data_IF_011354262245
#
_entry.id   IF_011354262245
#
_cell.length_a   1.000
_cell.length_b   1.000
_cell.length_c   1.000
_cell.angle_alpha   90.00
_cell.angle_beta   90.00
_cell.angle_gamma   90.00
#
_symmetry.space_group_name_H-M   'P 1'
#
loop_
_entity.id
_entity.type
_entity.pdbx_description
1 polymer ?
#
# COMPACT_ATOMS: atom_id res chain seq x y z
N UNK A 1 -26.15 11.04 -4.25
CA UNK A 1 -24.62 11.71 -4.08
C UNK A 1 -23.48 10.30 -4.74
N UNK A 2 -22.66 10.91 -5.28
CA UNK A 2 -21.71 10.01 -5.96
C UNK A 2 -21.65 8.88 -4.88
N UNK A 3 -21.20 7.67 -5.06
CA UNK A 3 -20.38 7.07 -3.95
C UNK A 3 -18.82 7.19 -4.13
N UNK A 4 -18.47 6.81 -2.84
CA UNK A 4 -16.68 7.16 -2.69
C UNK A 4 -15.91 6.25 -4.14
N UNK A 5 -16.77 5.08 -4.22
CA UNK A 5 -15.80 4.59 -5.81
C UNK A 5 -15.91 5.28 -7.26
N UNK A 6 -17.20 6.10 -7.15
CA UNK A 6 -17.38 6.26 -8.46
C UNK A 6 -16.52 8.54 -8.33
N UNK A 7 -16.20 8.88 -7.41
CA UNK A 7 -15.07 9.84 -7.25
C UNK A 7 -13.54 9.28 -7.08
N UNK A 8 -13.42 8.15 -6.81
CA UNK A 8 -11.83 7.58 -7.40
C UNK A 8 -11.86 6.91 -8.33
N UNK A 9 -12.56 6.48 -9.22
CA UNK A 9 -12.72 6.49 -10.46
C UNK A 9 -12.60 7.75 -11.43
N UNK A 10 -13.18 8.40 -11.10
CA UNK A 10 -13.16 9.72 -11.90
C UNK A 10 -11.80 10.22 -11.81
N UNK A 11 -10.47 9.95 -10.74
CA UNK A 11 -9.59 10.39 -10.16
C UNK A 11 -8.50 9.50 -11.57
N UNK A 12 -9.06 8.34 -11.78
CA UNK A 12 -8.03 6.77 -12.18
C UNK A 12 -6.79 6.53 -11.66
N UNK A 13 -7.44 6.67 -10.10
CA UNK A 13 -6.68 5.48 -9.21
C UNK A 13 -7.33 4.34 -8.94
N UNK A 14 -6.31 3.44 -8.45
CA UNK A 14 -6.42 2.12 -7.88
C UNK A 14 -6.77 2.64 -6.27
N UNK A 15 -7.53 2.14 -6.01
CA UNK A 15 -7.74 2.72 -4.19
C UNK A 15 -7.94 0.78 -3.75
N UNK A 16 -7.01 0.15 -2.69
CA UNK A 16 -7.08 -0.81 -2.13
C UNK A 16 -7.83 -0.76 -0.56
N UNK A 17 -8.80 -0.93 -0.44
CA UNK A 17 -8.80 -1.36 0.74
C UNK A 17 -8.91 -2.79 1.70
N UNK A 18 -8.35 -2.88 2.88
CA UNK A 18 -8.48 -4.34 3.44
C UNK A 18 -8.90 -4.01 4.96
N UNK A 19 -9.67 -4.81 5.36
CA UNK A 19 -10.35 -4.87 6.32
C UNK A 19 -9.07 -5.52 7.36
N UNK A 20 -8.60 -4.77 8.63
CA UNK A 20 -7.57 -5.21 9.84
C UNK A 20 -8.76 -5.94 10.54
N UNK A 21 -8.86 -7.05 10.68
CA UNK A 21 -9.64 -7.78 11.25
C UNK A 21 -9.50 -7.65 12.79
N UNK A 22 -10.09 -6.67 13.38
CA UNK A 22 -9.93 -6.34 14.88
C UNK A 22 -11.39 -7.72 15.18
N UNK A 23 -10.73 -7.99 16.66
CA UNK A 23 -11.25 -8.86 17.87
C UNK A 23 -13.21 -8.65 17.22
N UNK A 24 -13.82 -9.28 16.59
CA UNK A 24 -15.25 -8.75 16.96
C UNK A 24 -15.84 -9.02 18.59
N UNK A 25 -15.95 -7.38 19.23
CA UNK A 25 -17.01 -7.66 20.39
C UNK A 25 -18.03 -7.29 20.06
N UNK A 26 -18.71 -8.17 19.90
CA UNK A 26 -20.58 -7.86 19.59
C UNK A 26 -21.00 -6.68 18.96
N UNK A 27 -21.26 -7.91 17.56
CA UNK A 27 -22.66 -6.99 16.70
C UNK A 27 -21.77 -7.10 15.19
N UNK A 28 -22.37 -8.11 14.08
CA UNK A 28 -21.78 -7.70 12.79
C UNK A 28 -21.72 -6.28 11.94
N UNK A 29 -20.78 -5.82 12.28
CA UNK A 29 -20.37 -4.39 11.56
C UNK A 29 -19.91 -5.34 9.96
N UNK A 30 -20.47 -4.79 9.23
CA UNK A 30 -19.87 -4.80 7.77
C UNK A 30 -18.56 -4.19 7.84
N UNK A 31 -17.62 -4.86 7.00
CA UNK A 31 -15.94 -4.86 7.19
C UNK A 31 -15.97 -3.04 6.04
N UNK A 32 -15.57 -2.49 7.02
CA UNK A 32 -14.85 -1.24 7.08
C UNK A 32 -13.68 -1.28 5.34
N UNK A 33 -14.24 -1.41 4.45
CA UNK A 33 -13.36 -1.08 3.24
C UNK A 33 -12.18 0.25 3.97
N UNK A 34 -11.02 -0.58 3.60
CA UNK A 34 -10.39 0.75 3.88
C UNK A 34 -9.06 0.90 2.68
N UNK A 35 -8.69 1.99 2.30
CA UNK A 35 -8.29 2.19 1.50
C UNK A 35 -6.09 2.26 2.38
N UNK A 36 -5.67 1.63 2.05
CA UNK A 36 -4.20 2.05 2.56
C UNK A 36 -3.55 2.55 0.93
N UNK A 37 -3.47 1.96 0.00
CA UNK A 37 -2.78 1.98 -1.17
C UNK A 37 -3.47 3.09 -2.22
N UNK A 38 -3.13 3.72 -3.08
CA UNK A 38 -3.70 4.31 -4.08
C UNK A 38 -2.61 4.03 -5.01
N UNK A 39 -2.78 4.26 -6.38
CA UNK A 39 -2.15 3.88 -7.88
C UNK A 39 -2.46 5.19 -8.41
N UNK A 40 -1.78 5.93 -8.78
CA UNK A 40 -1.86 7.04 -9.85
C UNK A 40 -1.75 6.68 -11.27
N UNK A 41 -2.11 7.12 -12.28
CA UNK A 41 -1.98 6.78 -13.59
C UNK A 41 -0.60 6.96 -14.06
N UNK A 42 -0.17 7.75 -13.33
CA UNK A 42 1.03 7.79 -13.90
C UNK A 42 2.03 6.71 -13.18
N UNK A 43 1.85 6.26 -12.58
CA UNK A 43 2.43 4.86 -11.65
C UNK A 43 2.93 5.28 -10.01
N UNK A 44 2.52 6.41 -9.61
CA UNK A 44 3.06 6.97 -8.18
C UNK A 44 1.68 6.24 -7.41
N UNK A 45 2.08 5.94 -6.25
CA UNK A 45 1.76 4.83 -4.95
C UNK A 45 1.77 5.64 -3.65
N UNK A 46 0.60 5.48 -3.79
CA UNK A 46 0.50 7.02 -1.95
C UNK A 46 0.22 5.87 -1.02
N UNK A 47 0.61 5.58 -0.37
CA UNK A 47 0.56 4.95 1.19
C UNK A 47 0.15 5.42 2.31
N UNK A 48 -1.08 5.18 2.75
CA UNK A 48 -1.89 6.07 3.72
C UNK A 48 -1.07 4.92 5.36
N UNK A 49 -0.13 5.32 5.66
CA UNK A 49 0.51 4.99 7.07
C UNK A 49 -0.39 4.77 8.20
N UNK A 50 -0.42 4.09 8.83
CA UNK A 50 -1.34 3.74 10.23
C UNK A 50 -0.66 4.40 11.47
N UNK A 51 0.53 5.20 11.16
CA UNK A 51 1.49 5.45 12.06
C UNK A 51 1.97 6.88 12.26
N UNK A 52 2.61 8.01 12.73
CA UNK A 52 3.08 8.88 12.38
C UNK A 52 5.10 9.08 12.22
N UNK A 53 5.13 9.38 11.57
CA UNK A 53 6.74 9.80 11.46
C UNK A 53 7.16 10.56 12.24
N UNK A 54 7.78 10.63 13.53
CA UNK A 54 8.56 11.24 14.68
C UNK A 54 10.13 11.35 14.66
N UNK A 55 10.60 10.87 13.54
CA UNK A 55 11.83 10.65 13.13
C UNK A 55 12.63 9.59 13.34
N UNK A 56 11.74 8.30 13.93
CA UNK A 56 12.07 6.65 14.08
C UNK A 56 12.30 5.76 12.31
N UNK A 57 11.53 6.41 11.34
CA UNK A 57 12.01 5.79 10.31
C UNK A 57 10.55 4.78 9.32
N UNK A 58 9.43 4.81 10.32
CA UNK A 58 8.40 4.01 10.07
C UNK A 58 7.96 4.53 8.82
N UNK A 59 7.85 5.56 8.09
CA UNK A 59 7.18 5.51 6.93
C UNK A 59 8.09 5.13 5.76
N UNK A 60 9.52 5.24 6.08
CA UNK A 60 10.20 4.53 4.60
C UNK A 60 10.30 2.97 5.04
N UNK A 61 10.19 2.37 6.62
CA UNK A 61 9.88 1.13 6.70
C UNK A 61 8.21 0.18 6.05
N UNK A 62 7.56 1.57 6.03
CA UNK A 62 6.23 1.22 5.41
C UNK A 62 6.45 0.92 3.91
N UNK A 63 6.91 2.14 3.31
CA UNK A 63 6.88 2.19 1.88
C UNK A 63 7.60 1.12 1.42
N UNK A 64 8.82 0.52 2.09
CA UNK A 64 9.68 -0.96 1.69
C UNK A 64 8.99 -2.07 1.82
N UNK A 65 7.79 -2.30 2.63
CA UNK A 65 7.20 -3.51 2.98
C UNK A 65 6.30 -3.68 1.46
N UNK A 66 5.89 -2.48 1.58
CA UNK A 66 4.61 -2.37 0.38
C UNK A 66 5.67 -2.39 -0.59
N UNK A 67 6.84 -2.01 -1.61
CA UNK A 67 7.48 -1.66 -2.76
C UNK A 67 7.96 -3.95 -2.69
N UNK A 68 8.01 -3.81 -1.72
CA UNK A 68 9.45 -5.45 -1.88
C UNK A 68 7.81 -6.69 -2.43
N UNK A 69 6.85 -6.68 -1.41
CA UNK A 69 5.52 -7.57 -1.85
C UNK A 69 5.54 -6.79 -3.31
N UNK A 70 4.70 -5.58 -3.90
CA UNK A 70 4.06 -5.38 -5.27
C UNK A 70 5.32 -5.44 -6.08
N UNK A 71 6.47 -5.68 -5.75
CA UNK A 71 7.66 -5.36 -6.99
C UNK A 71 7.33 -3.93 -7.17
N UNK A 72 7.35 -3.22 -6.42
CA UNK A 72 7.70 -1.37 -6.67
C UNK A 72 8.75 -0.76 -6.21
N UNK A 73 9.21 -0.02 -7.19
CA UNK A 73 10.43 0.75 -6.47
C UNK A 73 9.80 1.68 -5.49
N UNK A 74 10.00 1.71 -4.25
CA UNK A 74 9.57 2.40 -3.42
C UNK A 74 10.37 3.87 -3.39
N UNK A 75 11.12 4.32 -3.82
CA UNK A 75 11.20 5.50 -4.48
C UNK A 75 10.04 6.42 -5.15
N UNK A 76 8.96 5.54 -5.22
CA UNK A 76 7.73 6.46 -6.05
C UNK A 76 6.76 5.58 -5.50
N UNK A 77 6.76 5.68 -4.38
CA UNK A 77 6.00 5.33 -2.72
C UNK A 77 5.93 6.85 -2.11
N UNK A 78 5.04 7.64 -2.39
CA UNK A 78 4.93 8.72 -1.06
C UNK A 78 3.98 8.14 -0.27
N UNK A 79 4.04 8.68 1.42
CA UNK A 79 3.51 8.17 2.51
C UNK A 79 2.89 9.49 3.12
N UNK A 80 1.71 9.11 3.75
CA UNK A 80 0.76 10.25 4.03
C UNK A 80 0.04 9.67 5.21
N UNK A 81 -0.22 10.37 6.59
CA UNK A 81 -1.10 10.09 7.32
C UNK A 81 -1.72 10.16 6.93
N UNK A 82 -3.63 9.08 7.25
CA UNK A 82 -4.50 9.37 7.06
C UNK A 82 -5.67 10.33 7.61
N UNK A 83 -6.41 10.18 7.89
CA UNK A 83 -7.28 11.16 8.77
C UNK A 83 -7.62 9.82 9.74
N UNK A 84 -7.92 10.30 10.88
CA UNK A 84 -8.37 9.17 11.72
C UNK A 84 -9.59 8.36 11.68
N UNK A 85 -8.98 7.31 11.81
CA UNK A 85 -10.50 6.19 11.25
C UNK A 85 -10.16 4.49 11.96
N UNK A 86 -11.09 4.25 11.83
CA UNK A 86 -11.26 2.71 13.04
C UNK A 86 -9.52 1.99 12.02
N UNK A 87 -10.04 1.75 10.56
CA UNK A 87 -8.81 0.96 9.68
C UNK A 87 -7.65 1.25 10.60
N UNK A 88 -7.26 2.52 10.71
CA UNK A 88 -5.52 2.93 11.10
C UNK A 88 -5.52 2.59 12.69
N UNK A 89 -6.42 1.94 13.47
CA UNK A 89 -6.62 1.92 14.91
C UNK A 89 -5.82 0.21 15.37
N UNK A 90 -4.70 0.18 16.32
CA UNK A 90 -4.94 -1.06 16.42
C UNK A 90 -4.86 -1.29 18.02
N UNK A 91 -5.41 -2.00 18.59
CA UNK A 91 -5.53 -2.53 19.58
C UNK A 91 -4.80 -2.30 20.79
N UNK A 92 -4.56 -1.26 21.70
CA UNK A 92 -3.63 -0.89 22.32
C UNK A 92 -3.89 -0.66 23.96
N UNK A 93 -4.62 -1.93 24.32
CA UNK A 93 -5.27 -2.30 25.80
C UNK A 93 -6.71 -2.02 25.79
N UNK A 94 -7.43 -0.97 26.21
CA UNK A 94 -8.52 -1.13 26.32
C UNK A 94 -9.55 -0.41 25.20
N UNK A 95 -8.51 0.49 24.28
CA UNK A 95 -9.53 1.14 23.52
C UNK A 95 -8.57 1.01 22.46
N UNK A 96 -9.22 0.85 20.91
CA UNK A 96 -8.55 0.78 19.84
C UNK A 96 -8.05 2.21 19.44
N UNK A 97 -6.75 2.20 19.45
CA UNK A 97 -5.89 3.71 19.37
C UNK A 97 -5.07 3.80 18.03
N UNK A 98 -5.26 5.04 17.27
CA UNK A 98 -3.91 5.57 16.35
C UNK A 98 -2.74 5.72 17.28
N UNK A 99 -1.57 4.50 17.43
CA UNK A 99 -0.74 4.60 18.05
C UNK A 99 0.67 4.49 17.33
N UNK A 100 1.86 5.47 17.79
CA UNK A 100 2.97 5.55 16.89
C UNK A 100 4.09 5.04 17.87
N UNK A 101 3.65 4.52 19.21
CA UNK A 101 4.58 3.99 20.07
C UNK A 101 5.19 2.50 20.79
N UNK A 102 5.90 2.15 21.52
CA UNK A 102 6.02 0.50 21.61
C UNK A 102 6.61 0.19 21.22
N UNK A 103 7.30 0.32 20.08
CA UNK A 103 8.10 -0.02 19.03
C UNK A 103 7.07 -0.95 17.95
N UNK A 104 5.97 -0.49 17.95
CA UNK A 104 4.62 -1.52 17.39
C UNK A 104 4.42 -0.78 15.87
N UNK A 105 5.68 -0.15 15.32
CA UNK A 105 4.90 0.80 14.26
C UNK A 105 5.12 0.03 12.90
N UNK A 106 6.01 -0.76 13.04
CA UNK A 106 6.83 -1.41 11.89
C UNK A 106 6.18 -3.01 12.04
N UNK A 107 6.34 -3.47 13.45
CA UNK A 107 6.09 -4.84 13.78
C UNK A 107 4.42 -5.45 13.87
N UNK A 108 3.69 -4.78 14.34
CA UNK A 108 2.37 -5.08 14.21
C UNK A 108 2.01 -4.48 12.44
N UNK A 109 1.99 -3.07 12.39
CA UNK A 109 1.73 -2.70 10.77
C UNK A 109 2.40 -4.17 9.49
N UNK A 110 3.30 -4.80 9.68
CA UNK A 110 4.11 -5.25 8.53
C UNK A 110 2.96 -6.89 8.01
N UNK A 111 2.59 -7.40 8.89
CA UNK A 111 1.08 -8.43 8.29
C UNK A 111 0.12 -7.48 7.58
N UNK A 112 -0.70 -6.59 8.45
CA UNK A 112 -1.83 -5.79 6.86
C UNK A 112 -0.75 -5.53 6.00
N UNK A 113 0.11 -4.97 5.98
CA UNK A 113 0.67 -3.71 4.90
C UNK A 113 1.11 -4.77 3.62
N UNK A 114 2.21 -5.86 4.26
CA UNK A 114 1.96 -7.04 3.52
C UNK A 114 0.72 -7.66 2.52
N UNK A 115 -0.32 -7.91 3.18
CA UNK A 115 -1.74 -8.27 2.47
C UNK A 115 -1.91 -7.50 1.75
N UNK A 116 -1.97 -5.96 1.79
CA UNK A 116 -2.47 -5.35 1.23
C UNK A 116 -1.62 -4.99 -0.04
N UNK A 117 -0.53 -5.45 -0.13
CA UNK A 117 0.48 -4.59 -1.21
C UNK A 117 0.29 -6.11 -2.13
N UNK A 118 -0.17 -7.59 -1.63
CA UNK A 118 0.26 -8.90 -2.42
C UNK A 118 -1.52 -8.87 -2.62
N UNK A 119 -2.57 -8.29 -1.90
CA UNK A 119 -3.95 -7.68 -3.14
C UNK A 119 -3.48 -6.67 -3.98
N UNK A 120 -2.70 -5.93 -4.27
CA UNK A 120 -2.77 -4.94 -5.06
C UNK A 120 -2.39 -5.99 -6.27
N UNK A 121 -0.83 -6.47 -5.63
CA UNK A 121 -0.35 -6.93 -6.82
C UNK A 121 -1.23 -8.02 -7.79
N UNK A 122 -1.78 -9.03 -6.57
CA UNK A 122 -2.31 -10.05 -7.67
C UNK A 122 -3.72 -9.45 -8.51
N UNK A 123 -3.79 -8.43 -8.09
CA UNK A 123 -5.57 -7.54 -9.02
C UNK A 123 -4.43 -6.81 -10.64
N UNK A 124 -3.07 -6.29 -10.34
CA UNK A 124 -3.03 -6.33 -11.51
C UNK A 124 -2.27 -6.88 -12.04
N UNK A 125 -1.71 -7.50 -11.97
CA UNK A 125 -1.52 -9.16 -12.22
C UNK A 125 -2.68 -9.75 -13.06
N UNK A 126 -3.27 -9.87 -12.34
CA UNK A 126 -4.60 -10.25 -13.36
C UNK A 126 -5.26 -9.70 -14.66
N UNK A 127 -5.23 -8.17 -14.01
CA UNK A 127 -5.52 -7.47 -15.13
C UNK A 127 -4.44 -7.27 -16.52
N UNK A 128 -3.46 -7.42 -15.93
CA UNK A 128 -2.38 -7.41 -16.80
C UNK A 128 -2.17 -9.24 -17.85
N UNK A 129 -2.84 -10.36 -17.15
CA UNK A 129 -3.38 -10.92 -18.02
C UNK A 129 -4.19 -11.27 -19.42
N UNK A 130 -5.22 -10.34 -18.31
CA UNK A 130 -6.25 -10.23 -19.60
C UNK A 130 -5.88 -9.38 -20.87
N UNK A 131 -5.01 -8.23 -20.58
CA UNK A 131 -4.50 -7.47 -21.50
C UNK A 131 -3.50 -7.94 -22.62
N UNK A 132 -2.72 -8.77 -22.13
CA UNK A 132 -1.53 -9.58 -22.63
C UNK A 132 -2.21 -10.81 -23.48
N UNK A 133 -3.43 -10.86 -22.70
CA UNK A 133 -3.74 -12.29 -23.52
C UNK A 133 -2.74 -13.68 -23.16
N UNK A 134 -2.39 -13.93 -21.74
CA UNK A 134 -1.39 -14.80 -21.28
C UNK A 134 -1.92 -15.27 -19.71
N UNK A 135 -1.98 -16.19 -19.07
CA UNK A 135 -1.97 -16.93 -17.93
C UNK A 135 -1.29 -15.95 -16.74
N UNK A 136 -1.82 -15.94 -15.73
CA UNK A 136 -1.57 -15.09 -14.65
C UNK A 136 0.01 -15.63 -14.00
N UNK A 137 0.27 -16.77 -14.11
CA UNK A 137 1.19 -17.37 -13.56
C UNK A 137 2.77 -17.36 -14.52
N UNK A 138 2.20 -16.73 -15.79
CA UNK A 138 3.28 -16.46 -16.84
C UNK A 138 4.01 -14.85 -16.47
N UNK A 139 3.14 -13.97 -15.56
CA UNK A 139 3.76 -12.60 -15.55
C UNK A 139 4.35 -13.00 -13.80
N UNK A 140 5.40 -11.83 -14.48
CA UNK A 140 5.75 -11.19 -12.83
C UNK A 140 5.63 -9.46 -12.53
N UNK A 141 5.58 -9.21 -11.04
CA UNK A 141 5.52 -7.87 -11.06
C UNK A 141 6.64 -7.53 -10.54
N UNK A 142 7.17 -6.82 -11.17
CA UNK A 142 8.91 -5.99 -10.64
C UNK A 142 9.05 -4.32 -11.62
N UNK A 143 9.76 -4.19 -11.32
CA UNK A 143 10.01 -2.89 -11.14
C UNK A 143 9.22 -1.43 -11.55
N UNK A 144 8.30 -1.86 -10.78
CA UNK A 144 7.00 -0.81 -10.99
C UNK A 144 5.88 -1.68 -12.06
N UNK A 145 6.41 -2.65 -12.85
CA UNK A 145 5.43 -2.73 -13.49
C UNK A 145 4.61 -4.40 -13.98
N UNK A 146 3.94 -4.99 -14.55
CA UNK A 146 4.06 -6.61 -14.76
C UNK A 146 4.58 -6.79 -16.06
N UNK A 147 5.12 -7.55 -15.70
CA UNK A 147 5.99 -8.29 -16.95
C UNK A 147 5.64 -9.81 -17.48
N UNK A 148 5.61 -9.29 -18.49
CA UNK A 148 5.89 -11.06 -19.39
C UNK A 148 7.18 -11.68 -19.80
N UNK A 149 8.25 -12.01 -18.80
CA UNK A 149 8.85 -12.57 -19.52
C UNK A 149 9.81 -13.37 -21.16
N UNK A 150 8.44 -14.30 -21.03
CA UNK A 150 8.79 -14.71 -22.39
C UNK A 150 8.93 -14.16 -23.72
N UNK A 151 8.05 -13.18 -23.38
CA UNK A 151 8.01 -12.07 -25.24
C UNK A 151 8.15 -11.00 -24.73
N UNK A 152 9.13 -10.69 -23.86
CA UNK A 152 9.47 -8.91 -23.07
C UNK A 152 8.28 -7.98 -22.80
N UNK A 153 7.15 -8.51 -23.17
CA UNK A 153 6.19 -7.11 -22.96
C UNK A 153 5.88 -7.25 -20.98
N UNK A 154 5.78 -5.80 -21.29
CA UNK A 154 5.48 -4.67 -19.83
C UNK A 154 4.43 -4.15 -20.02
N UNK A 155 3.71 -3.92 -18.94
CA UNK A 155 2.71 -3.15 -18.12
C UNK A 155 3.17 -2.79 -16.91
N UNK A 156 2.53 -1.04 -17.00
CA UNK A 156 3.36 -0.62 -15.66
C UNK A 156 2.06 -0.54 -15.43
N UNK A 157 1.76 -0.76 -13.91
CA UNK A 157 0.97 -0.52 -12.55
C UNK A 157 0.24 0.53 -12.99
N UNK A 158 0.50 2.21 -13.07
CA UNK A 158 -0.52 3.05 -13.66
C UNK A 158 -1.54 2.68 -14.80
N UNK A 159 -0.94 2.06 -15.70
CA UNK A 159 -1.67 1.37 -16.72
C UNK A 159 -2.93 0.82 -16.19
N UNK A 160 -2.46 -0.22 -15.31
CA UNK A 160 -3.39 -1.08 -15.31
C UNK A 160 -4.18 -0.67 -13.98
N UNK A 161 -3.80 -0.09 -13.04
CA UNK A 161 -4.96 1.02 -11.92
C UNK A 161 -6.28 0.91 -11.89
N UNK A 162 -6.41 1.63 -13.16
CA UNK A 162 -8.21 1.94 -13.06
C UNK A 162 -9.27 0.59 -13.60
N UNK A 163 -8.59 -0.37 -14.61
CA UNK A 163 -8.97 -0.85 -14.61
C UNK A 163 -8.75 -2.44 -13.58
N UNK A 164 -7.64 -2.62 -12.78
CA UNK A 164 -7.58 -3.32 -11.54
C UNK A 164 -8.17 -2.71 -10.61
N UNK A 165 -9.06 -1.85 -10.44
CA UNK A 165 -9.87 -1.52 -9.39
C UNK A 165 -11.07 -1.43 -9.51
N UNK A 166 -11.52 -2.10 -10.81
CA UNK A 166 -12.89 -2.86 -10.84
C UNK A 166 -13.21 -4.28 -10.83
N UNK A 167 -11.97 -4.53 -10.08
CA UNK A 167 -11.98 -5.99 -9.85
C UNK A 167 -12.31 -5.97 -8.53
N UNK A 168 -12.68 -7.66 -7.77
CA UNK A 168 -13.02 -7.71 -6.32
C UNK A 168 -11.71 -7.97 -6.36
N UNK A 169 -11.78 -7.52 -4.82
CA UNK A 169 -10.32 -7.64 -3.97
C UNK A 169 -10.27 -9.22 -3.98
N UNK A 170 -9.41 -9.37 -3.30
CA UNK A 170 -9.38 -10.95 -3.32
C UNK A 170 -9.77 -11.54 -1.83
N UNK A 171 -10.21 -12.64 -1.49
CA UNK A 171 -10.56 -12.62 0.47
C UNK A 171 -9.20 -12.85 0.37
N UNK A 172 -8.36 -14.16 -0.11
CA UNK A 172 -7.02 -14.73 0.51
C UNK A 172 -6.19 -14.12 -1.10
N UNK A 173 -4.47 -14.01 -0.17
CA UNK A 173 -3.70 -13.77 -0.90
C UNK A 173 -2.39 -14.45 -0.66
N UNK A 174 -1.20 -14.90 -1.46
CA UNK A 174 -0.08 -15.64 -1.11
C UNK A 174 1.44 -14.45 -0.76
N UNK A 175 1.80 -14.26 -0.10
CA UNK A 175 2.41 -13.43 0.69
C UNK A 175 3.99 -14.07 -0.34
N UNK A 176 4.70 -13.31 -0.66
CA UNK A 176 6.14 -13.45 -1.03
C UNK A 176 6.55 -14.21 0.12
N UNK A 177 7.38 -15.60 -0.40
CA UNK A 177 8.44 -16.16 0.67
C UNK A 177 9.80 -14.84 1.01
N UNK A 178 10.00 -15.20 2.36
CA UNK A 178 11.39 -14.22 2.02
C UNK A 178 12.11 -14.69 1.45
N UNK A 179 12.66 -15.78 0.80
CA UNK A 179 13.53 -15.79 -0.02
C UNK A 179 13.25 -14.83 -1.69
N UNK A 180 12.34 -14.43 -1.42
CA UNK A 180 12.18 -13.33 -2.61
C UNK A 180 12.03 -12.15 -2.70
N UNK A 181 11.58 -11.82 -0.70
CA UNK A 181 12.38 -10.28 -0.65
C UNK A 181 13.10 -9.84 -0.59
N UNK A 182 13.33 -8.63 -1.51
CA UNK A 182 14.56 -8.14 -2.20
C UNK A 182 15.02 -6.84 -1.49
N UNK A 183 13.74 -6.06 -0.72
CA UNK A 183 14.38 -4.96 0.25
C UNK A 183 14.12 -5.32 1.45
N UNK A 184 13.62 -6.01 2.03
CA UNK A 184 13.23 -5.92 3.52
C UNK A 184 14.79 -6.90 3.85
N UNK A 185 14.81 -6.03 4.87
CA UNK A 185 16.18 -6.58 5.80
C UNK A 185 17.48 -5.61 5.08
N UNK A 186 17.31 -4.83 4.13
CA UNK A 186 18.58 -3.95 3.48
C UNK A 186 18.09 -2.68 3.65
N UNK A 187 19.77 -1.74 3.60
CA UNK A 187 19.94 -0.45 4.20
C UNK A 187 19.08 0.42 2.64
N UNK A 188 18.32 1.27 3.00
CA UNK A 188 18.23 1.84 2.30
C UNK A 188 17.63 3.66 3.01
N UNK A 189 18.06 4.82 1.99
CA UNK A 189 18.26 5.83 2.67
C UNK A 189 16.64 6.51 2.88
N UNK A 190 16.41 7.06 3.89
CA UNK A 190 14.86 7.62 4.25
C UNK A 190 14.54 8.43 2.90
N UNK A 191 13.04 8.11 2.83
CA UNK A 191 12.14 8.88 1.90
C UNK A 191 12.27 10.38 2.45
N UNK A 192 12.13 10.31 3.68
CA UNK A 192 12.03 11.83 4.26
C UNK A 192 13.11 12.72 4.66
N UNK A 193 14.41 12.45 4.05
CA UNK A 193 15.47 13.13 4.64
C UNK A 193 15.89 13.95 3.02
N UNK A 194 15.61 14.36 2.25
CA UNK A 194 15.54 15.03 0.85
C UNK A 194 15.23 16.49 0.96
N UNK A 195 13.48 16.33 2.03
CA UNK A 195 12.73 17.44 2.16
C UNK A 195 13.07 18.02 3.61
N UNK A 196 14.36 17.38 4.37
CA UNK A 196 14.48 17.56 5.83
C UNK A 196 15.74 18.08 5.47
N UNK A 197 16.77 17.79 4.63
CA UNK A 197 18.12 18.47 4.64
C UNK A 197 17.67 19.87 3.69
N UNK A 198 16.76 19.78 3.01
CA UNK A 198 16.57 21.55 1.89
C UNK A 198 15.63 22.38 2.68
N UNK A 199 15.10 21.90 4.01
CA UNK A 199 14.40 22.78 4.36
C UNK A 199 12.55 22.60 3.92
N UNK A 200 12.24 22.32 3.15
CA UNK A 200 11.46 21.73 1.97
C UNK A 200 10.21 20.99 3.18
N UNK A 201 10.94 20.72 4.30
CA UNK A 201 9.51 19.90 5.76
C UNK A 201 8.96 20.89 6.07
N UNK A 202 7.70 21.22 6.58
CA UNK A 202 6.86 22.00 7.44
C UNK A 202 6.66 21.24 8.26
N UNK A 203 7.20 22.30 9.78
CA UNK A 203 6.93 21.66 11.16
C UNK A 203 5.52 22.18 11.85
N UNK A 204 5.36 22.05 12.96
CA UNK A 204 4.30 22.38 13.57
C UNK A 204 4.41 23.90 13.96
N UNK A 205 5.68 23.95 14.25
CA UNK A 205 6.24 25.80 14.66
C UNK A 205 5.66 26.05 13.48
N UNK A 206 6.21 26.01 11.78
CA UNK A 206 5.43 26.59 10.70
C UNK A 206 4.27 26.97 10.55
N UNK A 207 3.46 26.06 11.08
CA UNK A 207 1.91 26.42 10.72
C UNK A 207 1.72 27.83 11.39
N UNK A 208 0.68 28.41 10.50
CA UNK A 208 -0.09 30.01 11.03
C UNK A 208 -1.30 29.77 11.39
#
# INVERSE_FOLDING_TARGET
MPDRRSVLRAAGALVLGFAVPLPARGGAAAPALTAYLRIARDGRITLLSPTTELGQGTWTAHAVIIADEMGADPRRISVENPHPAAPFRRDVGTTPAMNSGGSWGVRYWIGPLRTAAARARTMLVATAALRLGVPASELVAEDHAVVHRATNRAIGFGELAEAAAERRVPDSVHLKPQSELRLIGRGMKRLDVPAKTCGATTYGIDLR
#
